data_IF_799987216142
#
_entry.id   IF_799987216142
#
_cell.length_a   1.000
_cell.length_b   1.000
_cell.length_c   1.000
_cell.angle_alpha   90.00
_cell.angle_beta   90.00
_cell.angle_gamma   90.00
#
_symmetry.space_group_name_H-M   'P 1'
#
loop_
_entity.id
_entity.type
_entity.pdbx_description
1 polymer ?
#
# COMPACT_ATOMS: atom_id res chain seq x y z
N UNK A 1 10.05 -21.61 -18.30
CA UNK A 1 10.74 -20.43 -17.89
C UNK A 1 10.44 -19.32 -18.30
N UNK A 2 9.91 -18.56 -18.85
CA UNK A 2 9.27 -17.21 -19.80
C UNK A 2 10.78 -16.44 -19.79
N UNK A 3 11.12 -15.70 -20.91
CA UNK A 3 12.09 -14.98 -21.17
C UNK A 3 11.54 -13.54 -20.77
N UNK A 4 12.44 -12.68 -20.62
CA UNK A 4 11.69 -10.97 -20.43
C UNK A 4 11.21 -10.47 -21.80
N UNK A 5 11.58 -11.00 -22.68
CA UNK A 5 11.35 -10.48 -24.42
C UNK A 5 9.79 -11.10 -24.61
N UNK A 6 9.67 -12.44 -24.27
CA UNK A 6 8.30 -13.13 -24.24
C UNK A 6 7.46 -12.72 -23.00
N UNK A 7 7.84 -12.22 -22.10
CA UNK A 7 6.89 -11.20 -21.02
C UNK A 7 6.17 -10.40 -21.82
N UNK A 8 7.90 -9.44 -22.48
CA UNK A 8 7.18 -7.92 -23.16
C UNK A 8 6.08 -7.93 -23.92
N UNK A 9 6.38 -9.24 -24.98
CA UNK A 9 5.82 -9.42 -26.17
C UNK A 9 4.70 -9.24 -25.81
N UNK A 10 3.90 -9.74 -24.15
CA UNK A 10 2.25 -10.23 -24.10
C UNK A 10 1.66 -8.66 -23.91
N UNK A 11 2.41 -7.65 -23.82
CA UNK A 11 1.69 -6.12 -23.41
C UNK A 11 1.92 -5.48 -25.13
N UNK A 12 0.99 -4.72 -25.31
CA UNK A 12 0.72 -3.66 -26.36
C UNK A 12 0.99 -2.22 -26.13
N UNK A 13 1.71 -2.01 -25.08
CA UNK A 13 2.34 -0.72 -24.42
C UNK A 13 3.00 -0.07 -25.42
N UNK A 14 2.90 1.67 -25.25
CA UNK A 14 4.17 2.82 -25.90
C UNK A 14 5.60 2.31 -25.30
N UNK A 15 6.49 2.09 -26.48
CA UNK A 15 7.92 2.06 -26.14
C UNK A 15 8.26 3.25 -24.78
N UNK A 16 8.61 2.80 -24.19
CA UNK A 16 8.99 4.17 -22.84
C UNK A 16 7.75 3.74 -21.64
N UNK A 17 7.12 3.18 -21.80
CA UNK A 17 6.04 3.90 -20.74
C UNK A 17 6.95 3.70 -19.04
N UNK A 18 6.69 4.30 -18.27
CA UNK A 18 7.38 4.05 -16.90
C UNK A 18 6.44 4.05 -15.90
N UNK A 19 5.01 5.05 -15.98
CA UNK A 19 3.59 4.74 -14.87
C UNK A 19 2.89 3.88 -14.73
N UNK A 20 3.99 2.56 -14.64
CA UNK A 20 3.57 1.45 -13.92
C UNK A 20 3.21 1.89 -12.51
N UNK A 21 3.56 2.66 -11.81
CA UNK A 21 3.02 3.09 -10.10
C UNK A 21 1.13 3.34 -10.40
N UNK A 22 0.98 4.26 -11.59
CA UNK A 22 -0.58 5.17 -11.56
C UNK A 22 -1.46 3.81 -12.14
N UNK A 23 -0.97 3.71 -13.30
CA UNK A 23 -1.88 2.13 -13.75
C UNK A 23 -1.04 1.49 -14.72
N UNK A 24 -0.94 -0.55 -14.38
CA UNK A 24 -0.27 -1.23 -15.49
C UNK A 24 -0.69 -1.23 -16.62
N UNK A 25 0.32 -1.36 -17.98
CA UNK A 25 -0.47 -2.44 -18.86
C UNK A 25 -0.99 -2.93 -18.85
N UNK A 26 -2.48 -3.15 -19.83
CA UNK A 26 -2.93 -4.76 -19.88
C UNK A 26 -2.49 -5.18 -20.34
N UNK A 27 -2.34 -7.13 -20.54
CA UNK A 27 -1.65 -7.68 -21.09
C UNK A 27 -2.30 -8.22 -22.44
N UNK A 28 -2.25 -8.10 -23.52
CA UNK A 28 -2.94 -8.68 -24.69
C UNK A 28 -4.42 -9.93 -24.24
N UNK A 29 -3.59 -10.84 -23.82
CA UNK A 29 -4.37 -11.78 -23.42
C UNK A 29 -5.44 -11.68 -22.55
N UNK A 30 -5.33 -10.64 -21.34
CA UNK A 30 -6.49 -9.55 -20.48
C UNK A 30 -7.44 -9.22 -21.35
N UNK A 31 -7.44 -8.12 -22.20
CA UNK A 31 -8.04 -7.62 -22.87
C UNK A 31 -8.94 -8.83 -23.56
N UNK A 32 -8.71 -9.46 -24.54
CA UNK A 32 -8.98 -10.72 -24.74
C UNK A 32 -10.38 -11.29 -24.49
N UNK A 33 -9.45 -11.77 -22.96
CA UNK A 33 -10.66 -12.58 -22.03
C UNK A 33 -12.00 -11.52 -21.55
N UNK A 34 -11.59 -10.52 -21.15
CA UNK A 34 -12.42 -9.34 -20.88
C UNK A 34 -14.05 -8.90 -21.64
N UNK A 35 -13.01 -8.53 -23.30
CA UNK A 35 -13.85 -8.77 -24.49
C UNK A 35 -14.94 -9.96 -24.38
N UNK A 36 -14.55 -11.14 -24.46
CA UNK A 36 -15.34 -12.76 -24.58
C UNK A 36 -16.58 -12.29 -23.50
N UNK A 37 -16.09 -11.94 -22.03
CA UNK A 37 -17.13 -11.96 -21.35
C UNK A 37 -18.12 -10.47 -21.40
N UNK A 38 -17.33 -9.55 -21.93
CA UNK A 38 -18.39 -8.61 -22.25
C UNK A 38 -19.66 -9.04 -23.04
N UNK A 39 -18.95 -9.53 -24.69
CA UNK A 39 -19.89 -10.55 -25.17
C UNK A 39 -20.47 -11.25 -24.78
N UNK A 40 -20.62 -12.29 -23.72
CA UNK A 40 -21.21 -13.53 -23.18
C UNK A 40 -22.52 -12.53 -22.41
N UNK A 41 -22.10 -11.44 -21.62
CA UNK A 41 -22.94 -10.66 -21.21
C UNK A 41 -23.80 -10.04 -22.37
N UNK A 42 -23.46 -9.55 -22.46
CA UNK A 42 -24.25 -8.90 -24.30
C UNK A 42 -25.49 -9.77 -24.99
N UNK A 43 -24.92 -11.06 -24.63
CA UNK A 43 -25.84 -12.26 -25.31
C UNK A 43 -26.67 -13.12 -24.66
N UNK A 44 -26.22 -12.80 -22.83
CA UNK A 44 -26.65 -13.84 -21.91
C UNK A 44 -28.30 -14.02 -22.34
N UNK A 45 -28.72 -15.04 -21.89
CA UNK A 45 -30.02 -15.65 -21.02
C UNK A 45 -29.77 -16.36 -20.09
N UNK A 46 -31.05 -16.73 -19.48
CA UNK A 46 -31.02 -17.27 -18.05
C UNK A 46 -29.86 -18.79 -17.91
N UNK A 47 -29.27 -18.90 -17.56
CA UNK A 47 -28.02 -19.95 -17.28
C UNK A 47 -26.67 -19.19 -17.54
N UNK A 48 -26.74 -18.31 -18.11
CA UNK A 48 -25.30 -17.56 -18.63
C UNK A 48 -24.55 -17.13 -17.12
N UNK A 49 -25.20 -16.60 -16.43
CA UNK A 49 -24.97 -15.91 -15.43
C UNK A 49 -24.12 -17.15 -14.27
N UNK A 50 -24.35 -17.86 -14.79
CA UNK A 50 -23.90 -19.69 -13.80
C UNK A 50 -21.78 -19.18 -14.55
N UNK A 51 -21.69 -18.95 -15.13
CA UNK A 51 -20.54 -18.96 -16.05
C UNK A 51 -19.64 -18.14 -15.62
N UNK A 52 -20.50 -17.04 -14.79
CA UNK A 52 -20.03 -16.03 -14.25
C UNK A 52 -19.67 -16.04 -12.83
N UNK A 53 -20.27 -16.98 -11.90
CA UNK A 53 -20.15 -17.42 -10.61
C UNK A 53 -19.39 -18.02 -10.62
N UNK A 54 -18.90 -19.00 -11.55
CA UNK A 54 -17.36 -19.88 -11.89
C UNK A 54 -16.39 -18.86 -11.63
N UNK A 55 -16.53 -17.87 -12.14
CA UNK A 55 -15.51 -16.87 -12.51
C UNK A 55 -14.91 -16.53 -11.14
N UNK A 56 -16.03 -15.65 -10.26
CA UNK A 56 -15.36 -15.27 -8.82
C UNK A 56 -15.00 -16.53 -8.00
N UNK A 57 -15.13 -17.79 -8.33
CA UNK A 57 -14.32 -19.05 -7.66
C UNK A 57 -12.98 -19.17 -8.31
N UNK A 58 -12.78 -19.34 -9.36
CA UNK A 58 -11.52 -18.90 -10.27
C UNK A 58 -10.70 -17.67 -9.64
N UNK A 59 -10.77 -16.62 -9.79
CA UNK A 59 -10.69 -15.82 -9.29
C UNK A 59 -9.87 -15.81 -7.51
N UNK A 60 -11.02 -16.38 -6.79
CA UNK A 60 -10.41 -16.30 -5.48
C UNK A 60 -9.48 -17.29 -5.52
N UNK A 61 -9.69 -18.34 -6.16
CA UNK A 61 -8.83 -19.55 -5.94
C UNK A 61 -7.41 -18.94 -6.33
N UNK A 62 -7.13 -18.15 -7.18
CA UNK A 62 -6.29 -17.47 -7.76
C UNK A 62 -5.51 -16.60 -7.10
N UNK A 63 -6.37 -15.11 -6.54
CA UNK A 63 -5.87 -14.82 -5.55
C UNK A 63 -5.49 -15.47 -4.11
N UNK A 64 -6.04 -16.26 -3.69
CA UNK A 64 -5.47 -17.16 -2.68
C UNK A 64 -3.94 -17.69 -2.76
N UNK A 65 -3.80 -17.90 -3.73
CA UNK A 65 -2.28 -18.82 -4.23
C UNK A 65 -1.46 -17.29 -4.42
N UNK A 66 -1.90 -16.45 -4.76
CA UNK A 66 -0.70 -15.70 -4.91
C UNK A 66 -0.55 -14.54 -3.51
N UNK A 67 -1.35 -14.58 -2.33
CA UNK A 67 -1.29 -13.55 -1.59
C UNK A 67 -1.20 -14.75 0.05
N UNK A 68 -1.79 -16.06 -0.36
CA UNK A 68 -1.62 -16.89 0.69
C UNK A 68 -2.92 -16.61 1.66
N UNK A 69 -4.13 -15.98 1.40
CA UNK A 69 -5.27 -15.88 2.45
C UNK A 69 -6.00 -17.13 1.83
N UNK A 70 -6.78 -17.62 2.58
CA UNK A 70 -7.67 -18.29 2.45
C UNK A 70 -8.81 -17.56 1.45
N UNK A 71 -9.59 -18.16 0.31
CA UNK A 71 -10.59 -17.60 -0.40
C UNK A 71 -11.71 -16.91 0.18
N UNK A 72 -11.86 -17.60 1.74
CA UNK A 72 -13.15 -17.17 2.44
C UNK A 72 -12.70 -15.86 3.14
N UNK A 73 -11.18 -15.31 2.75
CA UNK A 73 -11.07 -13.97 3.78
C UNK A 73 -10.62 -13.08 2.39
N UNK A 74 -11.19 -13.29 1.20
CA UNK A 74 -11.09 -12.48 -0.10
C UNK A 74 -11.99 -11.96 -0.45
N UNK A 75 -11.98 -10.28 -0.45
CA UNK A 75 -13.18 -9.89 -1.03
C UNK A 75 -13.04 -8.82 -2.19
N UNK A 76 -13.45 -9.29 -3.94
CA UNK A 76 -13.40 -8.44 -5.10
C UNK A 76 -13.61 -6.99 -4.77
N UNK A 77 -13.10 -5.93 -5.15
CA UNK A 77 -13.27 -4.90 -4.68
C UNK A 77 -12.76 -4.10 -6.27
N UNK A 78 -13.55 -3.25 -6.81
CA UNK A 78 -13.34 -2.25 -8.11
C UNK A 78 -12.08 -1.56 -7.87
N UNK A 79 -11.39 -1.30 -6.65
CA UNK A 79 -10.70 -0.26 -6.47
C UNK A 79 -9.88 -0.71 -4.98
N UNK A 80 -9.07 -0.38 -4.65
CA UNK A 80 -8.40 -0.60 -2.75
C UNK A 80 -8.99 0.95 -2.56
N UNK A 81 -9.77 2.00 -2.30
CA UNK A 81 -10.02 2.97 -2.04
C UNK A 81 -11.53 2.52 -1.57
N UNK A 82 -12.18 1.37 -2.19
CA UNK A 82 -13.50 1.25 -2.02
C UNK A 82 -13.41 -0.06 -1.29
N UNK A 83 -12.41 -0.85 -1.63
CA UNK A 83 -12.21 -1.87 -0.57
C UNK A 83 -11.63 -1.79 0.85
N UNK A 84 -11.42 -0.48 0.70
CA UNK A 84 -10.50 -0.01 1.86
C UNK A 84 -12.21 0.74 2.92
N UNK A 85 -12.49 1.86 2.68
CA UNK A 85 -13.82 2.15 2.65
C UNK A 85 -15.04 0.91 3.17
N UNK A 86 -14.67 0.18 2.78
CA UNK A 86 -15.76 -0.67 3.29
C UNK A 86 -15.31 -1.56 4.36
N UNK A 87 -13.82 -1.93 4.68
CA UNK A 87 -13.63 -2.65 5.71
C UNK A 87 -13.89 -1.03 6.97
N UNK A 88 -13.08 0.02 6.70
CA UNK A 88 -13.54 1.00 8.46
C UNK A 88 -14.90 0.93 8.37
N UNK A 89 -16.30 0.89 7.80
CA UNK A 89 -17.09 0.67 8.39
C UNK A 89 -17.44 -1.05 9.33
N UNK A 90 -16.60 -1.46 9.02
CA UNK A 90 -16.98 -2.86 10.14
C UNK A 90 -15.88 -2.58 11.52
N UNK A 91 -14.78 -1.36 11.63
CA UNK A 91 -13.94 -1.16 12.47
C UNK A 91 -14.79 -0.32 13.50
N UNK A 92 -14.89 -0.73 14.74
CA UNK A 92 -14.93 0.12 15.91
C UNK A 92 -13.36 0.50 16.56
N UNK A 93 -12.88 1.67 16.24
CA UNK A 93 -11.75 1.75 16.77
C UNK A 93 -10.62 2.86 16.30
N UNK A 94 -9.75 3.19 17.36
CA UNK A 94 -8.58 4.20 17.07
C UNK A 94 -7.49 3.00 15.46
N UNK A 95 -7.21 3.70 14.37
CA UNK A 95 -6.59 3.50 13.27
C UNK A 95 -5.36 4.25 13.26
N UNK A 96 -3.97 3.23 13.34
CA UNK A 96 -2.94 3.69 13.37
C UNK A 96 -2.61 3.94 11.55
N UNK A 97 -1.95 5.06 10.80
CA UNK A 97 -1.46 5.30 9.93
C UNK A 97 -0.32 6.00 9.37
N UNK A 98 0.56 5.36 8.10
CA UNK A 98 2.17 5.47 8.12
C UNK A 98 1.81 6.68 7.30
N UNK A 99 2.91 7.57 7.54
CA UNK A 99 2.65 9.27 6.83
C UNK A 99 2.93 9.04 5.37
N UNK A 100 3.38 7.65 5.09
CA UNK A 100 3.04 7.59 3.18
C UNK A 100 1.64 6.79 2.53
N UNK A 101 0.93 6.77 3.54
CA UNK A 101 -0.26 5.89 3.10
C UNK A 101 -1.11 7.18 1.65
N UNK A 102 -1.61 6.48 1.05
CA UNK A 102 -2.38 7.35 -0.33
C UNK A 102 -3.43 8.22 0.71
N UNK A 103 -3.64 9.41 -0.07
CA UNK A 103 -4.44 10.56 0.84
C UNK A 103 -6.16 9.36 0.70
N UNK A 104 -6.38 9.01 0.02
CA UNK A 104 -7.77 8.00 0.10
C UNK A 104 -7.96 7.62 1.72
N UNK A 105 -6.80 7.14 2.59
CA UNK A 105 -6.36 6.35 2.98
C UNK A 105 -6.80 7.67 4.71
N UNK A 106 -6.30 8.95 4.32
CA UNK A 106 -6.58 9.95 5.17
C UNK A 106 -7.01 11.22 4.72
N UNK A 107 -7.88 11.73 4.99
CA UNK A 107 -8.40 13.20 4.73
C UNK A 107 -8.18 13.69 5.86
N UNK A 108 -7.76 14.91 6.17
CA UNK A 108 -7.81 15.61 7.63
C UNK A 108 -8.98 16.53 7.18
N UNK A 109 -10.09 15.54 8.15
CA UNK A 109 -11.14 16.41 8.04
C UNK A 109 -11.11 17.98 8.61
N UNK A 110 -11.79 18.96 7.86
CA UNK A 110 -12.19 20.19 8.84
C UNK A 110 -13.33 20.07 9.90
N UNK A 111 -13.17 19.65 10.67
CA UNK A 111 -14.31 20.17 11.60
C UNK A 111 -13.92 20.23 13.08
N UNK A 112 -14.82 21.13 13.74
CA UNK A 112 -14.05 21.77 14.90
C UNK A 112 -13.58 21.30 15.62
N UNK A 113 -12.32 22.48 16.66
CA UNK A 113 -11.60 21.91 17.23
C UNK A 113 -11.38 21.50 18.78
N UNK A 114 -13.01 21.08 19.00
CA UNK A 114 -12.72 20.36 21.21
C UNK A 114 -12.74 19.04 20.74
N UNK A 115 -12.86 18.25 19.63
CA UNK A 115 -13.14 16.86 19.89
C UNK A 115 -11.64 15.95 19.33
N UNK A 116 -11.01 16.44 18.92
CA UNK A 116 -9.84 15.66 17.90
C UNK A 116 -8.38 15.75 18.61
N UNK A 117 -8.37 17.03 19.90
CA UNK A 117 -7.14 17.23 20.34
C UNK A 117 -6.54 16.25 21.46
N UNK A 118 -7.28 14.98 21.73
CA UNK A 118 -6.97 14.05 22.74
C UNK A 118 -6.12 12.68 21.85
N UNK A 119 -6.01 12.82 20.71
CA UNK A 119 -5.85 11.19 20.48
C UNK A 119 -5.06 11.55 19.06
N UNK A 120 -4.51 12.88 18.31
CA UNK A 120 -3.16 12.73 17.59
C UNK A 120 -1.89 12.97 18.50
N UNK A 121 -1.50 12.19 19.12
CA UNK A 121 -0.36 12.00 19.93
C UNK A 121 0.89 11.04 19.24
N UNK A 122 1.11 11.78 18.09
CA UNK A 122 2.68 11.43 16.90
C UNK A 122 3.35 10.94 17.91
N UNK A 123 3.75 9.95 18.17
CA UNK A 123 5.19 9.80 18.71
C UNK A 123 6.61 10.00 17.74
N UNK A 124 7.03 11.42 18.52
CA UNK A 124 8.25 11.75 17.77
C UNK A 124 8.92 11.24 18.37
N UNK A 125 10.07 10.30 17.76
CA UNK A 125 11.29 10.17 18.26
C UNK A 125 12.36 11.02 18.64
N UNK A 126 12.23 11.38 19.69
CA UNK A 126 13.23 12.43 20.95
C UNK A 126 14.51 11.78 20.45
N UNK A 127 15.15 11.90 19.40
CA UNK A 127 16.47 11.71 18.86
C UNK A 127 17.30 12.94 20.20
N UNK A 128 17.45 12.47 21.45
CA UNK A 128 17.82 13.35 22.35
C UNK A 128 19.41 13.24 21.74
N UNK A 129 19.58 14.43 20.96
CA UNK A 129 21.03 14.43 20.83
C UNK A 129 21.86 15.41 22.11
N UNK A 130 21.91 14.49 23.20
CA UNK A 130 23.18 14.84 24.56
C UNK A 130 24.12 15.87 23.67
N UNK A 131 24.03 17.11 23.84
CA UNK A 131 25.40 18.11 23.87
C UNK A 131 26.23 17.59 25.21
N UNK A 132 27.61 17.10 24.85
CA UNK A 132 28.45 17.24 25.70
C UNK A 132 28.60 18.54 25.31
N UNK A 133 29.09 19.23 27.03
CA UNK A 133 29.65 20.93 27.28
C UNK A 133 30.78 20.47 27.08
N UNK A 134 32.04 21.40 26.31
CA UNK A 134 33.07 21.36 26.14
C UNK A 134 33.65 21.13 27.48
N UNK A 135 34.91 20.80 27.94
CA UNK A 135 35.59 20.68 28.81
C UNK A 135 36.38 21.91 28.96
N UNK A 136 36.42 22.93 29.82
CA UNK A 136 37.40 24.01 29.62
C UNK A 136 38.88 23.81 30.44
N UNK A 137 39.59 23.24 29.44
CA UNK A 137 40.87 23.21 29.91
C UNK A 137 42.18 24.59 30.75
N UNK A 138 41.91 24.74 32.09
CA UNK A 138 42.19 25.59 32.67
C UNK A 138 43.30 25.55 33.24
N UNK A 139 44.55 25.93 32.59
CA UNK A 139 45.85 25.72 32.79
C UNK A 139 46.29 26.51 34.60
N UNK A 140 47.13 25.83 35.17
CA UNK A 140 47.57 25.72 36.34
C UNK A 140 48.89 25.12 36.71
N UNK A 141 49.86 25.60 37.54
CA UNK A 141 51.30 25.70 37.48
C UNK A 141 51.86 24.56 38.16
N UNK A 142 53.47 23.79 37.97
CA UNK A 142 54.79 23.29 38.23
C UNK A 142 55.21 24.18 39.09
N UNK A 143 55.25 24.07 40.69
CA UNK A 143 56.35 24.72 41.37
C UNK A 143 57.13 23.52 41.90
N UNK A 144 58.10 24.12 42.74
CA UNK A 144 59.74 23.52 42.24
C UNK A 144 59.89 22.22 42.50
N UNK A 145 61.66 21.74 42.21
CA UNK A 145 61.93 20.32 42.42
C UNK A 145 62.47 20.13 43.62
N UNK A 146 63.23 19.01 43.73
CA UNK A 146 64.79 18.73 44.04
C UNK A 146 65.02 17.23 43.80
N UNK A 147 66.42 17.53 43.61
CA UNK A 147 67.50 16.53 43.69
C UNK A 147 67.38 14.93 43.47
N UNK A 148 67.93 14.10 42.63
CA UNK A 148 68.93 13.44 42.91
C UNK A 148 70.38 13.17 41.30
#
# INVERSE_FOLDING_TARGET
>A
MTTIEEYAGGFDDDPGYLDFAGFGPLAVAAVAEQAAWDELLRRGRHGSLDALHRQDVRMRAAASALTGFRPDQISFQQSTTSGLMHAMFGFTGGVALGAGSSRACGSRSPGPPSTWAASCRCGSPSSTARSRPARSASSSPPRPGRSS
#
